data_IF_988120314249
#
_entry.id   IF_988120314249
#
_cell.length_a   1.000
_cell.length_b   1.000
_cell.length_c   1.000
_cell.angle_alpha   90.00
_cell.angle_beta   90.00
_cell.angle_gamma   90.00
#
_symmetry.space_group_name_H-M   'P 1'
#
loop_
_entity.id
_entity.type
_entity.pdbx_description
1 polymer ?
#
# COMPACT_ATOMS: atom_id res chain seq x y z
N UNK A 1 47.73 38.72 -27.38
CA UNK A 1 47.33 38.64 -28.50
C UNK A 1 47.60 37.04 -28.94
N UNK A 2 46.93 36.40 -29.08
CA UNK A 2 46.97 34.61 -30.36
C UNK A 2 45.65 34.69 -30.52
N UNK A 3 45.12 35.26 -31.72
CA UNK A 3 44.31 34.79 -32.66
C UNK A 3 44.94 33.04 -33.22
N UNK A 4 43.52 32.79 -32.72
CA UNK A 4 43.45 31.34 -33.50
C UNK A 4 42.30 31.53 -34.79
N UNK A 5 42.67 30.92 -35.60
CA UNK A 5 41.61 31.00 -36.89
C UNK A 5 40.77 29.71 -36.75
N UNK A 6 40.00 29.50 -36.76
CA UNK A 6 38.69 28.76 -37.11
C UNK A 6 38.79 28.63 -38.41
N UNK A 7 39.20 27.71 -39.24
CA UNK A 7 39.05 27.10 -40.56
C UNK A 7 37.63 26.29 -40.08
N UNK A 8 36.65 26.61 -40.66
CA UNK A 8 35.28 25.72 -41.07
C UNK A 8 35.34 25.20 -41.79
N UNK A 9 35.14 24.03 -42.04
CA UNK A 9 35.35 22.83 -42.70
C UNK A 9 33.60 22.75 -43.32
N UNK A 10 34.02 23.12 -44.26
CA UNK A 10 32.81 22.48 -45.68
C UNK A 10 31.30 21.46 -45.32
N UNK A 11 31.64 20.61 -44.81
CA UNK A 11 31.35 19.24 -44.32
C UNK A 11 30.07 20.12 -42.69
N UNK A 12 31.05 21.25 -42.43
CA UNK A 12 29.90 21.81 -41.14
C UNK A 12 28.44 22.11 -41.58
N UNK A 13 28.16 22.75 -43.04
CA UNK A 13 27.23 23.67 -43.51
C UNK A 13 26.11 22.52 -43.77
N UNK A 14 26.16 21.14 -43.29
CA UNK A 14 25.14 20.14 -43.07
C UNK A 14 24.50 19.72 -42.00
N UNK A 15 25.33 21.04 -40.78
CA UNK A 15 24.72 20.98 -39.28
C UNK A 15 23.84 21.96 -38.65
N UNK A 16 23.59 22.70 -40.09
CA UNK A 16 23.20 24.39 -39.84
C UNK A 16 21.66 24.14 -40.73
N UNK A 17 20.59 23.32 -40.50
CA UNK A 17 19.39 23.45 -41.22
C UNK A 17 19.08 24.47 -40.15
N UNK A 18 19.44 25.90 -39.48
CA UNK A 18 19.06 27.07 -39.06
C UNK A 18 18.17 27.75 -40.20
N UNK A 19 16.51 27.18 -40.67
CA UNK A 19 15.83 27.62 -41.37
C UNK A 19 14.76 26.92 -41.50
N UNK A 20 14.35 25.67 -41.42
CA UNK A 20 13.30 24.96 -41.87
C UNK A 20 12.48 24.63 -40.11
N UNK A 21 11.41 25.46 -40.03
CA UNK A 21 10.46 24.72 -39.44
C UNK A 21 9.78 23.99 -40.10
N UNK A 22 9.67 23.01 -39.54
CA UNK A 22 9.07 22.20 -40.40
C UNK A 22 8.02 21.20 -38.45
N UNK A 23 7.74 22.26 -37.58
CA UNK A 23 7.24 21.29 -36.84
C UNK A 23 6.04 20.76 -36.70
N UNK A 24 5.78 20.03 -38.07
CA UNK A 24 4.43 18.89 -38.08
C UNK A 24 3.89 17.95 -36.60
N UNK A 25 3.08 17.68 -36.55
CA UNK A 25 2.08 17.06 -35.81
C UNK A 25 1.53 16.00 -36.47
N UNK A 26 1.21 15.07 -35.60
CA UNK A 26 0.23 14.06 -35.96
C UNK A 26 0.25 13.26 -34.83
N UNK A 27 -1.15 13.03 -34.81
CA UNK A 27 -2.23 12.60 -33.87
C UNK A 27 -2.64 10.85 -34.39
N UNK A 28 -2.41 10.02 -33.75
CA UNK A 28 -2.65 8.44 -34.21
C UNK A 28 -4.00 8.20 -32.83
N UNK A 29 -4.69 7.33 -33.13
CA UNK A 29 -5.78 6.50 -32.34
C UNK A 29 -5.54 5.19 -32.36
N UNK A 30 -5.22 4.89 -31.11
CA UNK A 30 -5.26 3.27 -30.24
C UNK A 30 -5.10 2.13 -31.61
N UNK A 31 -6.59 2.65 -31.95
CA UNK A 31 -7.29 1.40 -32.85
C UNK A 31 -6.50 1.76 -34.79
N UNK A 32 -6.19 3.01 -34.94
CA UNK A 32 -5.12 2.53 -35.94
C UNK A 32 -3.72 2.19 -35.79
N UNK A 33 -3.34 2.11 -34.84
CA UNK A 33 -1.79 2.04 -34.45
C UNK A 33 -1.21 -0.09 -34.84
N UNK A 34 -0.20 0.31 -36.01
CA UNK A 34 -0.41 -1.06 -35.98
C UNK A 34 0.07 -2.33 -34.86
N UNK A 35 -0.67 -2.97 -35.28
CA UNK A 35 -1.11 -4.12 -34.00
C UNK A 35 0.56 -5.08 -33.75
N UNK A 36 1.56 -5.04 -34.94
CA UNK A 36 2.46 -5.74 -34.12
C UNK A 36 3.24 -4.77 -33.16
N UNK A 37 2.98 -3.39 -33.60
CA UNK A 37 3.72 -2.48 -32.18
C UNK A 37 2.93 -2.55 -31.24
N UNK A 38 2.17 -2.41 -31.11
CA UNK A 38 1.06 -2.58 -29.66
C UNK A 38 1.07 -3.62 -28.92
N UNK A 39 1.25 -5.10 -29.72
CA UNK A 39 1.75 -6.10 -29.34
C UNK A 39 3.04 -6.69 -28.47
N UNK A 40 4.18 -6.08 -29.37
CA UNK A 40 5.51 -5.74 -28.85
C UNK A 40 5.42 -4.84 -27.51
N UNK A 41 4.46 -3.48 -27.31
CA UNK A 41 4.34 -2.89 -26.17
C UNK A 41 4.18 -4.21 -24.87
N UNK A 42 2.90 -4.85 -25.26
CA UNK A 42 2.38 -5.62 -24.54
C UNK A 42 3.32 -6.45 -23.61
N UNK A 43 3.67 -7.23 -24.54
CA UNK A 43 4.83 -8.04 -24.14
C UNK A 43 5.95 -7.57 -23.58
N UNK A 44 6.47 -6.40 -23.87
CA UNK A 44 7.16 -5.20 -22.88
C UNK A 44 7.03 -5.50 -21.46
N UNK A 45 5.95 -4.84 -21.79
CA UNK A 45 5.29 -4.57 -20.12
C UNK A 45 5.07 -5.72 -19.45
N UNK A 46 4.46 -6.99 -19.81
CA UNK A 46 4.47 -8.48 -19.72
C UNK A 46 5.68 -8.76 -18.80
N UNK A 47 6.72 -8.41 -19.51
CA UNK A 47 7.90 -9.24 -19.11
C UNK A 47 8.06 -9.87 -17.33
N UNK A 48 7.35 -8.54 -16.67
CA UNK A 48 7.30 -8.92 -15.06
C UNK A 48 6.41 -9.85 -14.91
N UNK A 49 6.91 -11.15 -13.79
CA UNK A 49 5.67 -12.19 -13.45
C UNK A 49 5.01 -11.58 -12.48
N UNK A 50 4.78 -10.41 -11.97
CA UNK A 50 3.36 -9.43 -11.30
C UNK A 50 3.08 -9.01 -11.69
N UNK A 51 3.19 -8.17 -13.32
CA UNK A 51 2.59 -7.31 -14.35
C UNK A 51 1.72 -7.64 -14.79
N UNK A 52 0.29 -6.50 -14.71
CA UNK A 52 -1.17 -6.85 -14.92
C UNK A 52 -1.42 -7.10 -16.59
N UNK A 53 -0.47 -6.99 -17.33
CA UNK A 53 -0.46 -7.10 -19.05
C UNK A 53 -0.51 -8.89 -18.99
N UNK A 54 0.00 -9.69 -18.23
CA UNK A 54 -0.76 -10.90 -18.29
C UNK A 54 -2.18 -10.94 -18.98
N UNK A 55 -2.54 -12.19 -19.38
CA UNK A 55 -3.65 -12.22 -20.33
C UNK A 55 -4.95 -13.05 -19.57
N UNK A 56 -4.22 -13.33 -18.52
CA UNK A 56 -5.32 -14.33 -17.75
C UNK A 56 -5.94 -12.94 -16.47
N UNK A 57 -4.50 -12.01 -16.05
CA UNK A 57 -4.80 -10.98 -15.49
C UNK A 57 -6.03 -9.54 -15.94
N UNK A 58 -5.51 -9.46 -17.19
CA UNK A 58 -6.40 -8.72 -17.97
C UNK A 58 -7.66 -8.99 -18.30
N UNK A 59 -7.87 -10.53 -18.69
CA UNK A 59 -9.21 -11.11 -18.65
C UNK A 59 -9.90 -11.23 -17.71
N UNK A 60 -9.32 -11.55 -16.37
CA UNK A 60 -10.02 -11.48 -15.42
C UNK A 60 -10.49 -9.90 -14.55
N UNK A 61 -9.57 -8.77 -15.10
CA UNK A 61 -10.29 -7.80 -14.63
C UNK A 61 -10.76 -6.95 -15.94
N UNK A 62 -10.84 -6.93 -16.49
CA UNK A 62 -11.39 -6.49 -17.72
C UNK A 62 -12.64 -6.89 -18.75
N UNK A 63 -12.24 -8.44 -18.65
CA UNK A 63 -13.77 -9.13 -19.06
C UNK A 63 -13.28 -9.28 -20.25
N UNK A 64 -11.99 -8.98 -20.78
CA UNK A 64 -11.32 -9.33 -22.03
C UNK A 64 -11.51 -10.90 -22.78
N UNK A 65 -11.91 -11.06 -24.04
CA UNK A 65 -11.83 -12.77 -24.74
C UNK A 65 -10.68 -13.01 -25.40
N UNK A 66 -10.09 -11.98 -25.85
CA UNK A 66 -8.48 -11.81 -26.42
C UNK A 66 -7.25 -10.67 -26.09
N UNK A 67 -6.26 -10.11 -26.52
CA UNK A 67 -5.86 -9.08 -26.47
C UNK A 67 -5.97 -7.94 -27.57
N UNK A 68 -6.53 -8.45 -28.52
CA UNK A 68 -7.37 -7.63 -29.94
C UNK A 68 -8.46 -6.83 -29.38
N UNK A 69 -9.23 -6.87 -28.25
CA UNK A 69 -10.39 -6.51 -27.82
C UNK A 69 -9.69 -4.71 -26.60
N UNK A 70 -8.15 -5.68 -26.40
CA UNK A 70 -7.72 -4.59 -25.21
C UNK A 70 -7.90 -3.28 -25.95
N UNK A 71 -7.04 -3.20 -27.30
CA UNK A 71 -6.50 -2.20 -28.53
C UNK A 71 -7.83 -1.19 -29.11
N UNK A 72 -8.53 -2.53 -29.27
CA UNK A 72 -10.06 -2.12 -30.49
C UNK A 72 -11.27 -1.78 -30.41
N UNK A 73 -11.10 -2.50 -29.13
CA UNK A 73 -12.64 -1.67 -28.36
C UNK A 73 -12.45 -1.25 -26.91
N UNK A 74 -11.70 -1.45 -26.56
CA UNK A 74 -11.51 -0.23 -25.00
C UNK A 74 -10.51 0.46 -24.96
N UNK A 75 -9.41 0.58 -25.65
CA UNK A 75 -8.23 1.71 -26.26
C UNK A 75 -8.85 2.38 -27.59
N UNK A 76 -10.05 2.13 -28.48
CA UNK A 76 -9.98 2.44 -29.79
C UNK A 76 -9.67 3.94 -29.56
N UNK A 77 -10.13 4.63 -28.78
CA UNK A 77 -10.52 6.33 -28.89
C UNK A 77 -9.21 7.11 -28.19
N UNK A 78 -8.43 6.51 -27.43
CA UNK A 78 -7.18 6.88 -27.11
C UNK A 78 -6.40 6.94 -28.23
N UNK A 79 -5.29 8.32 -28.05
CA UNK A 79 -5.00 9.05 -28.74
C UNK A 79 -3.27 9.31 -28.30
N UNK A 80 -2.65 9.50 -29.30
CA UNK A 80 -0.97 10.20 -29.07
C UNK A 80 -0.89 10.80 -29.92
N UNK A 81 -0.40 12.08 -29.42
CA UNK A 81 -0.19 13.35 -30.48
C UNK A 81 1.49 12.86 -30.46
N UNK A 82 2.10 12.41 -31.74
CA UNK A 82 3.39 12.59 -32.23
C UNK A 82 4.08 14.52 -32.53
N UNK A 83 4.86 15.45 -32.15
CA UNK A 83 5.04 16.22 -32.00
C UNK A 83 6.77 16.49 -32.56
N UNK A 84 7.22 17.31 -33.24
CA UNK A 84 8.41 17.33 -34.17
C UNK A 84 8.94 16.53 -35.02
N UNK A 85 7.39 16.29 -35.94
CA UNK A 85 8.04 15.41 -37.62
C UNK A 85 8.50 16.33 -38.29
N UNK A 86 9.38 15.33 -39.18
CA UNK A 86 10.19 15.94 -40.54
C UNK A 86 8.88 16.39 -41.89
N UNK A 87 9.17 16.85 -42.87
CA UNK A 87 8.07 17.24 -43.46
C UNK A 87 7.30 15.85 -44.48
N UNK A 88 8.11 14.58 -44.32
CA UNK A 88 7.00 13.74 -43.80
C UNK A 88 5.96 13.20 -43.94
N UNK A 89 6.56 13.66 -42.72
CA UNK A 89 5.12 13.43 -41.19
C UNK A 89 5.08 11.98 -40.78
N UNK A 90 5.79 11.43 -41.29
CA UNK A 90 6.76 9.82 -40.86
C UNK A 90 7.00 10.05 -39.29
N UNK A 91 6.50 8.63 -38.37
CA UNK A 91 6.30 8.68 -37.54
C UNK A 91 7.41 7.10 -37.56
N UNK A 92 8.71 7.30 -36.59
CA UNK A 92 9.26 5.81 -36.94
C UNK A 92 8.79 4.98 -35.90
N UNK A 93 8.89 3.90 -36.02
CA UNK A 93 8.59 2.67 -35.12
C UNK A 93 8.42 2.36 -33.83
N UNK A 94 9.47 3.05 -33.29
CA UNK A 94 10.56 3.45 -32.14
C UNK A 94 9.72 4.11 -31.33
N UNK A 95 9.06 5.51 -31.73
CA UNK A 95 8.37 6.43 -31.05
C UNK A 95 7.22 5.66 -30.77
N UNK A 96 6.35 5.33 -31.99
CA UNK A 96 4.84 4.47 -32.06
C UNK A 96 5.24 3.59 -30.46
N UNK A 97 6.38 3.09 -30.09
CA UNK A 97 6.25 1.88 -29.57
C UNK A 97 6.45 2.43 -27.77
N UNK A 98 6.96 3.40 -28.30
CA UNK A 98 7.41 4.66 -26.83
C UNK A 98 6.01 5.05 -26.20
N UNK A 99 5.28 5.76 -27.69
CA UNK A 99 3.74 6.14 -27.31
C UNK A 99 3.16 4.81 -26.69
N UNK A 100 2.89 3.36 -27.48
CA UNK A 100 2.00 2.59 -26.82
C UNK A 100 2.58 2.42 -25.48
N UNK A 101 4.16 1.88 -24.87
CA UNK A 101 3.62 1.80 -23.58
C UNK A 101 3.79 3.09 -22.50
N UNK A 102 3.54 4.05 -23.15
CA UNK A 102 3.00 5.41 -22.10
C UNK A 102 1.16 5.29 -22.30
N UNK A 103 0.77 4.95 -23.22
CA UNK A 103 -0.84 4.52 -22.66
C UNK A 103 -0.86 3.37 -22.35
N UNK A 104 -0.11 2.43 -22.40
CA UNK A 104 -0.12 1.09 -21.63
C UNK A 104 0.63 1.54 -19.75
N UNK A 105 1.13 2.36 -19.56
CA UNK A 105 1.44 2.65 -18.60
C UNK A 105 0.28 3.76 -17.70
N UNK A 106 -0.35 4.36 -18.82
CA UNK A 106 -1.71 5.09 -17.93
C UNK A 106 -2.75 4.07 -17.96
N UNK A 107 -2.69 3.19 -18.67
CA UNK A 107 -3.92 2.21 -18.21
C UNK A 107 -3.67 1.77 -17.19
N UNK A 108 -2.22 1.10 -17.13
CA UNK A 108 -1.78 0.19 -16.02
C UNK A 108 -2.38 1.27 -14.43
N UNK A 109 -1.98 2.81 -14.29
CA UNK A 109 -2.44 3.16 -13.93
C UNK A 109 -4.00 3.48 -13.27
N UNK A 110 -4.24 3.82 -14.48
CA UNK A 110 -5.98 3.71 -14.37
C UNK A 110 -6.76 2.24 -13.65
N UNK A 111 -6.00 1.10 -14.31
CA UNK A 111 -6.43 0.15 -13.54
C UNK A 111 -6.16 -0.45 -11.99
N UNK A 112 -5.58 0.09 -11.81
CA UNK A 112 -4.90 0.24 -10.60
C UNK A 112 -5.65 1.21 -9.43
N UNK A 113 -5.91 2.39 -9.83
CA UNK A 113 -6.96 3.16 -9.35
C UNK A 113 -8.33 2.75 -9.60
N UNK A 114 -8.91 2.00 -10.45
CA UNK A 114 -10.60 1.75 -10.62
C UNK A 114 -10.89 0.60 -10.38
N UNK A 115 -9.70 -0.49 -10.24
CA UNK A 115 -10.03 -1.37 -9.03
C UNK A 115 -10.84 -0.76 -7.68
N UNK A 116 -11.85 -0.59 -7.85
CA UNK A 116 -12.56 0.07 -6.52
C UNK A 116 -12.34 -1.25 -5.23
N UNK A 117 -11.22 -0.31 -4.68
CA UNK A 117 -11.20 -0.77 -3.41
C UNK A 117 -12.66 -1.26 -2.61
N UNK A 118 -12.90 -2.33 -2.18
CA UNK A 118 -13.77 -2.54 -0.94
C UNK A 118 -13.61 -1.19 0.10
N UNK A 119 -14.76 -0.13 -0.12
CA UNK A 119 -14.77 1.40 1.17
C UNK A 119 -15.36 0.32 1.85
N UNK A 120 -14.15 0.72 3.18
CA UNK A 120 -14.16 -0.37 4.22
C UNK A 120 -15.42 0.29 5.13
N UNK A 121 -16.37 -1.05 4.85
CA UNK A 121 -18.44 -0.82 5.26
C UNK A 121 -17.39 -0.68 7.04
N UNK A 122 -18.52 0.43 7.49
CA UNK A 122 -18.45 0.37 8.93
C UNK A 122 -19.15 -0.67 9.84
N UNK A 123 -19.59 -1.96 9.34
CA UNK A 123 -19.85 -3.02 9.62
C UNK A 123 -19.18 -3.65 9.94
N UNK A 124 -18.25 -4.63 10.83
CA UNK A 124 -17.34 -5.49 11.43
C UNK A 124 -18.17 -6.61 11.79
N UNK A 125 -17.68 -7.43 11.01
CA UNK A 125 -18.35 -9.30 10.99
C UNK A 125 -16.69 -9.66 11.82
N UNK A 126 -17.67 -10.52 12.55
CA UNK A 126 -16.33 -11.02 13.79
C UNK A 126 -16.21 -12.31 12.74
N UNK A 127 -14.63 -12.45 12.80
CA UNK A 127 -13.56 -13.67 12.33
C UNK A 127 -12.98 -14.14 13.37
N UNK A 128 -12.96 -15.18 13.18
CA UNK A 128 -11.93 -16.50 14.52
C UNK A 128 -10.16 -16.32 13.56
N UNK A 129 -9.30 -15.81 14.66
CA UNK A 129 -8.39 -15.90 14.57
C UNK A 129 -7.60 -17.01 13.23
N UNK A 130 -7.67 -18.50 13.60
CA UNK A 130 -7.23 -19.22 12.89
C UNK A 130 -8.29 -19.05 11.04
N UNK A 131 -9.02 -18.72 10.92
CA UNK A 131 -9.82 -18.76 9.61
C UNK A 131 -8.21 -17.13 8.96
N UNK A 132 -8.30 -16.54 9.60
CA UNK A 132 -7.00 -15.44 9.34
C UNK A 132 -5.89 -15.63 9.11
N UNK A 133 -5.19 -16.37 10.31
CA UNK A 133 -4.00 -16.72 10.64
C UNK A 133 -3.34 -18.25 10.70
N UNK A 134 -4.50 -19.18 10.16
CA UNK A 134 -4.61 -20.44 10.34
C UNK A 134 -3.63 -21.25 9.27
N UNK A 135 -3.61 -20.37 8.10
CA UNK A 135 -2.48 -21.24 6.91
C UNK A 135 -1.17 -19.84 7.53
N UNK A 136 0.41 -20.88 7.87
CA UNK A 136 1.45 -20.53 8.12
C UNK A 136 1.98 -19.68 6.35
N UNK A 137 2.48 -18.13 6.69
CA UNK A 137 3.03 -17.68 5.88
C UNK A 137 4.71 -17.68 5.52
N UNK A 138 5.09 -18.47 4.62
CA UNK A 138 6.37 -18.62 4.38
C UNK A 138 6.99 -17.68 3.92
N UNK A 139 8.13 -17.23 4.70
CA UNK A 139 8.99 -15.93 4.87
C UNK A 139 10.37 -16.35 4.80
N UNK A 140 11.50 -15.77 3.69
CA UNK A 140 13.12 -16.13 3.69
C UNK A 140 13.16 -14.79 4.46
N UNK A 141 14.19 -15.36 5.34
CA UNK A 141 14.76 -14.47 6.59
C UNK A 141 16.20 -15.27 6.38
N UNK A 142 17.17 -14.23 7.07
CA UNK A 142 18.66 -14.45 7.24
C UNK A 142 18.44 -15.09 8.73
N UNK A 143 18.97 -16.78 8.94
CA UNK A 143 19.61 -17.16 9.76
C UNK A 143 19.52 -16.39 11.04
N UNK A 144 20.49 -15.40 11.13
CA UNK A 144 21.48 -14.48 11.85
C UNK A 144 20.30 -13.52 12.54
N UNK A 145 19.45 -13.15 11.49
CA UNK A 145 18.49 -12.09 11.74
C UNK A 145 17.50 -12.30 12.83
N UNK A 146 17.05 -13.64 12.71
CA UNK A 146 16.21 -14.37 13.59
C UNK A 146 16.34 -14.41 15.13
N UNK A 147 15.43 -13.96 15.92
CA UNK A 147 15.37 -13.51 17.29
C UNK A 147 14.60 -14.42 17.82
N UNK A 148 14.77 -15.51 18.30
CA UNK A 148 13.57 -16.55 18.99
C UNK A 148 13.72 -16.01 20.53
N UNK A 149 14.83 -15.87 21.19
CA UNK A 149 14.87 -14.97 22.51
C UNK A 149 13.41 -14.65 22.84
N UNK A 150 12.82 -13.16 21.81
CA UNK A 150 11.54 -12.27 21.90
C UNK A 150 10.40 -12.79 21.99
N UNK A 151 10.34 -14.23 21.46
CA UNK A 151 9.36 -15.55 21.34
C UNK A 151 9.06 -15.93 22.70
N UNK A 152 9.94 -16.66 23.10
CA UNK A 152 10.13 -17.38 23.94
C UNK A 152 10.34 -16.70 25.73
N UNK A 153 10.63 -15.47 25.56
CA UNK A 153 10.56 -14.43 26.87
C UNK A 153 9.22 -13.85 26.81
N UNK A 154 8.55 -13.36 25.99
CA UNK A 154 7.52 -12.87 25.71
C UNK A 154 6.08 -14.12 25.85
N UNK A 155 5.61 -14.64 26.56
CA UNK A 155 4.59 -15.50 26.70
C UNK A 155 2.94 -14.72 26.24
N UNK A 156 2.93 -13.37 25.93
CA UNK A 156 2.26 -12.63 25.41
C UNK A 156 2.19 -12.23 23.87
N UNK A 157 3.68 -12.75 23.38
CA UNK A 157 4.28 -12.71 21.57
C UNK A 157 3.90 -13.43 20.95
N UNK A 158 2.63 -13.66 19.86
CA UNK A 158 2.20 -14.92 19.19
C UNK A 158 2.96 -15.92 18.37
N UNK A 159 4.00 -14.83 17.76
CA UNK A 159 4.65 -15.17 17.17
C UNK A 159 6.07 -16.58 17.41
N UNK A 160 6.28 -17.68 17.14
CA UNK A 160 7.48 -18.51 17.26
C UNK A 160 8.43 -17.84 17.20
N UNK A 161 8.94 -16.54 16.14
CA UNK A 161 10.21 -15.85 16.22
C UNK A 161 10.17 -14.69 15.98
N UNK A 162 10.86 -13.77 16.04
CA UNK A 162 10.93 -12.45 15.56
C UNK A 162 11.65 -12.35 14.67
N UNK A 163 11.71 -11.38 13.41
CA UNK A 163 12.52 -11.42 12.00
C UNK A 163 12.10 -9.61 12.20
N UNK A 164 13.07 -8.95 12.13
CA UNK A 164 12.13 -7.35 12.61
C UNK A 164 13.25 -6.66 12.22
N UNK A 165 12.98 -5.03 12.06
CA UNK A 165 13.46 -4.07 12.53
C UNK A 165 13.69 -3.81 13.26
N UNK A 166 14.72 -2.75 13.97
CA UNK A 166 15.17 -2.07 15.53
C UNK A 166 14.03 -1.37 16.02
N UNK A 167 13.40 -0.54 14.49
CA UNK A 167 11.88 -0.04 15.04
C UNK A 167 10.83 -0.85 15.87
N UNK A 168 10.60 -1.96 15.27
CA UNK A 168 9.62 -2.96 15.34
C UNK A 168 10.11 -3.47 16.82
N UNK A 169 11.47 -4.41 17.41
CA UNK A 169 12.21 -4.21 18.49
C UNK A 169 12.16 -3.48 19.48
N UNK A 170 11.98 -2.07 19.12
CA UNK A 170 11.83 -1.17 20.58
C UNK A 170 10.70 -1.05 20.60
N UNK A 171 9.40 -1.43 19.73
CA UNK A 171 8.11 -1.31 19.94
C UNK A 171 7.89 -2.85 21.10
N UNK A 172 8.13 -3.47 20.86
CA UNK A 172 7.90 -4.98 21.71
C UNK A 172 8.71 -4.75 23.05
N UNK A 173 9.98 -4.04 23.55
CA UNK A 173 10.38 -3.51 24.76
C UNK A 173 9.46 -3.02 25.32
N UNK A 174 9.32 -1.62 24.68
CA UNK A 174 8.62 -0.88 25.11
C UNK A 174 7.35 -1.20 25.31
N UNK A 175 6.38 -1.81 25.07
CA UNK A 175 5.27 -3.19 25.61
C UNK A 175 5.55 -3.67 26.35
N UNK A 176 7.09 -4.48 26.56
CA UNK A 176 7.05 -5.49 28.08
C UNK A 176 6.81 -4.40 29.05
N UNK A 177 7.78 -3.39 29.11
CA UNK A 177 7.56 -2.16 29.99
C UNK A 177 6.28 -2.06 30.54
N UNK A 178 5.54 -1.51 29.55
CA UNK A 178 4.41 -1.20 30.03
C UNK A 178 3.63 -2.74 30.24
N UNK A 179 3.52 -3.99 30.62
CA UNK A 179 3.00 -5.15 30.30
C UNK A 179 2.16 -5.03 31.56
N UNK A 180 3.14 -5.03 32.56
CA UNK A 180 2.96 -4.99 33.96
C UNK A 180 1.76 -4.90 34.67
N UNK A 181 1.33 -3.64 34.37
CA UNK A 181 -0.36 -3.05 34.84
C UNK A 181 -1.42 -3.61 33.98
N UNK A 182 -1.30 -3.59 32.23
CA UNK A 182 -2.36 -4.52 31.31
C UNK A 182 -2.45 -6.34 31.99
N UNK A 183 -1.36 -7.07 32.21
CA UNK A 183 -1.68 -8.04 32.66
C UNK A 183 -2.52 -8.26 34.27
N UNK A 184 -2.31 -7.26 34.65
CA UNK A 184 -3.30 -7.58 35.92
C UNK A 184 -4.99 -7.58 35.71
N UNK A 185 -5.04 -6.82 34.38
CA UNK A 185 -6.75 -6.18 34.32
C UNK A 185 -7.02 -7.10 33.07
N UNK A 186 -6.22 -7.67 31.90
CA UNK A 186 -6.40 -8.16 30.48
C UNK A 186 -5.76 -9.50 30.74
N UNK A 187 -6.56 -10.39 29.68
CA UNK A 187 -5.35 -11.38 29.18
C UNK A 187 -5.12 -10.68 27.74
N UNK A 188 -3.71 -10.52 27.35
CA UNK A 188 -2.88 -9.80 25.99
C UNK A 188 -2.20 -10.48 25.55
N UNK A 189 -2.22 -10.68 24.25
CA UNK A 189 -1.62 -10.99 23.31
C UNK A 189 -1.19 -9.91 22.33
N UNK A 190 -0.31 -10.01 21.76
CA UNK A 190 0.25 -9.17 20.34
C UNK A 190 0.91 -10.47 19.13
N UNK A 191 0.10 -9.81 18.53
CA UNK A 191 0.19 -10.55 17.19
C UNK A 191 1.05 -9.47 15.92
N UNK A 192 2.14 -10.19 15.67
CA UNK A 192 2.85 -9.43 14.49
C UNK A 192 2.07 -9.79 12.62
N UNK A 193 1.58 -9.35 12.11
CA UNK A 193 0.63 -9.54 11.21
C UNK A 193 0.92 -9.67 9.86
N UNK A 194 2.04 -9.65 9.54
CA UNK A 194 3.11 -9.98 8.78
C UNK A 194 2.16 -9.50 6.57
N UNK A 195 1.27 -9.08 7.16
CA UNK A 195 0.25 -8.42 5.98
C UNK A 195 -0.66 -9.96 5.44
N UNK A 196 -1.12 -10.58 6.45
CA UNK A 196 -1.94 -11.75 6.71
C UNK A 196 -3.27 -10.40 6.68
N UNK A 197 -3.48 -9.93 7.14
CA UNK A 197 -4.43 -9.10 7.93
C UNK A 197 -4.86 -7.60 7.36
N UNK A 198 -5.88 -7.60 6.45
CA UNK A 198 -5.98 -6.47 5.61
C UNK A 198 -7.26 -5.68 6.18
N UNK A 199 -6.85 -4.30 6.43
CA UNK A 199 -8.41 -3.14 6.61
C UNK A 199 -8.59 -2.51 5.66
N UNK A 200 -9.48 -2.17 5.03
CA UNK A 200 -10.06 -1.10 4.03
C UNK A 200 -10.36 0.38 4.72
N UNK A 201 -9.36 1.48 4.20
CA UNK A 201 -9.96 2.71 4.78
C UNK A 201 -11.50 3.10 4.12
N UNK A 202 -12.10 3.73 5.36
CA UNK A 202 -13.42 4.22 5.47
C UNK A 202 -13.75 5.02 3.73
N UNK A 203 -12.99 6.11 3.67
CA UNK A 203 -12.89 7.19 3.26
C UNK A 203 -12.80 6.62 1.50
N UNK A 204 -11.58 6.37 1.17
CA UNK A 204 -11.49 5.92 -0.60
C UNK A 204 -11.30 3.93 -0.78
N UNK A 205 -10.77 3.47 0.44
CA UNK A 205 -10.68 2.01 0.34
C UNK A 205 -9.31 1.46 0.23
N UNK A 206 -8.79 2.54 0.55
CA UNK A 206 -7.47 2.66 0.28
C UNK A 206 -6.46 1.07 1.82
N UNK A 207 -6.40 -0.29 1.24
CA UNK A 207 -5.45 -1.19 1.82
C UNK A 207 -4.75 -0.89 3.05
N UNK A 208 -5.09 -1.17 4.22
CA UNK A 208 -4.01 -0.63 5.05
C UNK A 208 -3.38 -2.12 6.07
N UNK A 209 -2.72 -2.84 6.17
CA UNK A 209 -2.05 -3.80 6.64
C UNK A 209 -1.09 -3.39 8.00
N UNK A 210 -1.64 -3.48 9.22
CA UNK A 210 -1.28 -2.73 9.80
C UNK A 210 0.14 -3.75 10.64
N UNK A 211 0.86 -3.39 11.21
CA UNK A 211 2.28 -4.51 11.22
C UNK A 211 2.36 -4.74 12.86
N UNK A 212 1.24 -4.16 13.44
CA UNK A 212 0.84 -4.91 14.85
C UNK A 212 -0.38 -5.07 15.02
N UNK A 213 -0.63 -6.08 16.06
CA UNK A 213 -2.20 -6.30 16.30
C UNK A 213 -1.95 -6.38 17.96
N UNK A 214 -2.68 -5.18 18.62
CA UNK A 214 -2.67 -5.88 20.17
C UNK A 214 -4.00 -6.23 20.57
N UNK A 215 -4.46 -7.60 21.17
CA UNK A 215 -5.53 -8.19 21.51
C UNK A 215 -5.31 -7.54 23.39
N UNK A 216 -6.48 -6.75 23.72
CA UNK A 216 -6.58 -7.32 25.37
C UNK A 216 -8.17 -7.64 25.43
N UNK A 217 -7.94 -8.39 26.45
CA UNK A 217 -9.34 -9.18 26.89
C UNK A 217 -9.62 -9.41 28.35
N UNK A 218 -10.80 -8.59 28.95
CA UNK A 218 -11.01 -8.69 30.20
C UNK A 218 -10.79 -9.73 31.03
N UNK A 219 -10.40 -10.07 32.26
CA UNK A 219 -10.42 -10.76 33.53
C UNK A 219 -11.67 -10.64 34.10
N UNK A 220 -12.03 -12.11 34.32
CA UNK A 220 -13.92 -12.08 35.10
C UNK A 220 -13.76 -11.02 36.46
N UNK A 221 -12.86 -10.70 36.84
CA UNK A 221 -12.50 -9.42 38.12
C UNK A 221 -12.46 -8.35 38.14
N UNK A 222 -12.12 -8.05 36.63
CA UNK A 222 -11.82 -6.84 35.86
C UNK A 222 -13.24 -6.47 35.22
N UNK A 223 -14.58 -6.69 35.75
CA UNK A 223 -15.90 -6.32 34.95
C UNK A 223 -15.41 -4.41 34.73
N UNK A 224 -15.47 -4.76 33.66
CA UNK A 224 -15.04 -3.07 33.04
C UNK A 224 -16.82 -2.45 32.56
N UNK A 225 -17.17 -1.31 33.29
CA UNK A 225 -17.46 -0.45 32.46
C UNK A 225 -19.51 -0.47 32.11
N UNK A 226 -20.03 -1.13 33.25
CA UNK A 226 -21.28 -1.64 33.13
C UNK A 226 -21.87 -1.97 31.88
N UNK A 227 -21.15 -3.15 31.25
CA UNK A 227 -21.45 -4.22 30.16
C UNK A 227 -21.58 -5.12 31.09
N UNK A 228 -23.02 -6.22 30.30
CA UNK A 228 -22.99 -7.30 30.38
C UNK A 228 -22.19 -8.40 29.89
N UNK A 229 -20.55 -8.48 30.27
CA UNK A 229 -19.81 -9.51 29.12
C UNK A 229 -18.73 -9.14 29.45
N UNK A 230 -17.45 -9.73 28.82
CA UNK A 230 -16.34 -9.47 28.54
C UNK A 230 -15.92 -8.24 27.68
N UNK A 231 -15.27 -7.04 27.32
CA UNK A 231 -14.97 -6.04 26.99
C UNK A 231 -13.45 -6.50 26.15
N UNK A 232 -13.20 -6.59 24.91
CA UNK A 232 -12.55 -7.29 24.15
C UNK A 232 -12.27 -5.88 23.15
N UNK A 233 -10.29 -5.83 23.49
CA UNK A 233 -9.86 -4.47 22.75
C UNK A 233 -8.63 -5.06 21.33
N UNK A 234 -9.45 -4.71 20.35
CA UNK A 234 -8.37 -4.92 19.17
C UNK A 234 -7.49 -3.39 18.80
N UNK A 235 -6.39 -3.69 19.06
CA UNK A 235 -5.64 -2.29 18.93
C UNK A 235 -4.68 -2.86 18.06
N UNK A 236 -4.71 -1.64 16.87
CA UNK A 236 -3.69 -1.64 15.82
C UNK A 236 -2.74 -0.27 15.81
N UNK A 237 -1.09 -1.13 15.81
CA UNK A 237 -0.10 -0.53 15.87
C UNK A 237 1.17 -0.36 14.77
N UNK A 238 1.56 0.58 14.07
CA UNK A 238 2.40 0.75 13.10
C UNK A 238 3.39 1.57 13.60
N UNK A 239 4.74 0.63 13.48
CA UNK A 239 6.02 1.64 13.72
C UNK A 239 6.47 1.98 12.30
N UNK A 240 7.04 3.48 12.56
CA UNK A 240 7.13 4.30 11.61
C UNK A 240 8.65 5.18 11.74
N UNK A 241 9.38 4.84 11.16
CA UNK A 241 11.21 6.24 11.02
C UNK A 241 10.41 7.07 10.79
N UNK A 242 11.42 8.25 11.57
CA UNK A 242 11.18 9.47 11.62
C UNK A 242 10.81 10.13 10.22
N UNK A 243 11.59 9.33 9.22
CA UNK A 243 10.85 10.05 7.40
C UNK A 243 9.57 9.78 7.30
N UNK A 244 8.95 10.27 7.67
CA UNK A 244 7.39 10.01 7.68
C UNK A 244 7.12 10.49 5.84
N UNK A 245 6.74 9.65 5.05
CA UNK A 245 6.74 10.05 3.50
C UNK A 245 5.20 10.59 3.03
N UNK A 246 4.99 11.70 2.62
CA UNK A 246 3.67 11.83 2.20
C UNK A 246 2.73 11.03 1.73
N UNK A 247 3.44 9.30 1.43
CA UNK A 247 2.54 8.36 0.84
C UNK A 247 2.26 7.78 2.30
N UNK A 248 2.70 8.11 3.40
CA UNK A 248 2.16 7.05 4.52
C UNK A 248 1.16 8.00 5.63
N UNK A 249 0.98 9.58 5.13
CA UNK A 249 0.26 9.78 6.50
C UNK A 249 -1.93 9.75 5.95
N UNK A 250 -1.58 9.08 5.24
CA UNK A 250 -3.53 8.32 5.15
C UNK A 250 -3.73 7.47 6.18
N UNK A 251 -2.48 6.83 6.40
CA UNK A 251 -2.39 5.49 7.44
C UNK A 251 -2.55 6.10 8.90
N UNK A 252 -1.93 7.04 9.19
CA UNK A 252 -2.39 7.80 10.79
C UNK A 252 -3.62 8.59 10.84
N UNK A 253 -4.46 9.13 9.62
CA UNK A 253 -5.47 9.79 9.49
C UNK A 253 -6.44 8.24 9.49
N UNK A 254 -6.46 7.22 9.23
CA UNK A 254 -7.32 6.09 9.21
C UNK A 254 -7.35 5.31 10.64
N UNK A 255 -5.56 5.35 11.19
CA UNK A 255 -5.87 4.84 12.71
C UNK A 255 -6.76 5.77 13.48
N UNK A 256 -6.89 7.05 13.22
CA UNK A 256 -7.11 8.04 14.33
C UNK A 256 -8.88 8.12 13.52
N UNK A 257 -9.50 7.74 12.14
CA UNK A 257 -10.68 7.56 12.07
C UNK A 257 -11.23 6.07 13.01
N UNK A 258 -10.60 5.14 12.59
CA UNK A 258 -10.85 3.76 13.56
C UNK A 258 -10.90 4.00 15.05
N UNK A 259 -10.25 4.45 15.67
CA UNK A 259 -10.75 5.23 17.09
C UNK A 259 -11.60 6.34 17.33
N UNK A 260 -11.41 7.24 15.96
CA UNK A 260 -12.88 8.13 16.37
C UNK A 260 -14.48 7.41 16.40
N UNK A 261 -14.53 5.94 15.36
CA UNK A 261 -15.77 5.42 15.51
C UNK A 261 -16.38 4.54 16.44
N UNK A 262 -14.98 3.41 16.68
CA UNK A 262 -15.22 2.19 17.64
C UNK A 262 -14.34 2.88 18.71
N UNK A 263 -13.63 3.53 19.11
CA UNK A 263 -13.28 3.48 20.43
C UNK A 263 -13.59 3.75 21.36
N UNK A 264 -15.27 4.49 21.50
CA UNK A 264 -15.70 4.92 22.36
C UNK A 264 -16.94 4.15 22.47
N UNK A 265 -18.05 4.64 22.20
CA UNK A 265 -19.49 4.69 22.46
C UNK A 265 -20.20 3.24 21.70
N UNK A 266 -19.44 3.57 20.25
CA UNK A 266 -19.86 2.39 19.29
C UNK A 266 -19.05 0.57 19.84
N UNK A 267 -19.40 0.34 20.34
CA UNK A 267 -19.53 -0.97 20.90
C UNK A 267 -20.30 -2.61 19.67
N UNK A 268 -19.19 -2.72 18.86
CA UNK A 268 -19.77 -3.76 18.16
C UNK A 268 -20.82 -5.00 18.40
N UNK A 269 -22.09 -4.31 19.20
CA UNK A 269 -23.27 -5.10 19.61
C UNK A 269 -23.95 -6.47 18.81
N UNK A 270 -23.74 -6.76 17.70
CA UNK A 270 -24.45 -7.64 16.38
C UNK A 270 -23.87 -8.85 17.14
N UNK A 271 -24.42 -9.45 18.28
CA UNK A 271 -24.56 -11.17 18.28
C UNK A 271 -22.76 -11.48 19.24
N UNK A 272 -22.02 -10.97 19.16
CA UNK A 272 -20.65 -10.78 19.85
C UNK A 272 -20.33 -10.25 21.09
N UNK A 273 -19.19 -10.62 21.53
CA UNK A 273 -18.32 -10.28 22.46
C UNK A 273 -18.25 -8.05 22.55
N UNK A 274 -18.52 -7.46 23.18
CA UNK A 274 -18.29 -6.55 23.51
C UNK A 274 -16.88 -6.44 22.68
N UNK A 275 -16.58 -5.46 20.97
CA UNK A 275 -15.46 -4.85 20.87
C UNK A 275 -15.17 -3.79 20.73
N UNK A 276 -14.15 -2.76 20.99
CA UNK A 276 -13.26 -1.90 20.74
C UNK A 276 -12.18 -1.93 20.05
N UNK A 277 -12.25 -1.02 18.68
CA UNK A 277 -11.16 -0.68 17.83
C UNK A 277 -10.87 0.43 18.18
N UNK A 278 -9.21 0.39 18.08
CA UNK A 278 -7.93 1.37 18.52
C UNK A 278 -7.04 1.62 17.61
N UNK A 279 -6.66 2.59 16.68
CA UNK A 279 -5.42 2.68 15.80
C UNK A 279 -4.59 3.74 16.56
N UNK A 280 -3.61 3.53 17.36
CA UNK A 280 -2.73 3.83 18.17
C UNK A 280 -1.94 5.20 16.92
N UNK A 281 -1.34 6.25 17.54
CA UNK A 281 -0.22 7.30 16.64
C UNK A 281 0.58 5.98 16.12
N UNK A 282 1.64 6.57 15.39
CA UNK A 282 2.66 5.77 14.92
C UNK A 282 3.55 5.87 16.18
N UNK A 283 4.36 4.75 16.03
CA UNK A 283 5.67 4.31 16.79
C UNK A 283 6.71 4.87 16.22
N UNK A 284 7.77 6.01 16.91
CA UNK A 284 8.78 6.34 16.03
C UNK A 284 10.04 6.13 17.19
N UNK A 285 11.46 6.49 16.44
CA UNK A 285 12.22 6.32 17.43
C UNK A 285 12.55 7.64 17.74
N UNK A 286 11.80 8.99 17.90
CA UNK A 286 12.46 10.16 18.01
C UNK A 286 11.51 10.48 19.22
N UNK A 287 11.87 11.97 20.01
CA UNK A 287 11.06 12.24 21.49
C UNK A 287 9.96 12.80 21.21
N UNK A 288 9.36 12.53 19.34
CA UNK A 288 7.68 12.32 19.62
C UNK A 288 6.98 11.59 20.07
N UNK A 289 7.48 10.36 20.37
CA UNK A 289 6.92 9.04 20.48
C UNK A 289 5.62 9.36 22.11
N UNK A 290 5.80 10.38 22.46
CA UNK A 290 4.84 11.23 23.43
C UNK A 290 3.30 11.09 23.26
N UNK A 291 2.65 10.84 21.71
CA UNK A 291 2.03 10.92 21.31
C UNK A 291 0.86 9.64 21.54
N UNK A 292 2.35 8.63 21.39
CA UNK A 292 2.12 7.02 20.99
C UNK A 292 1.73 6.77 22.49
N UNK A 293 2.97 7.38 24.03
CA UNK A 293 2.94 6.65 24.86
C UNK A 293 1.34 7.39 25.47
N UNK A 294 1.25 8.50 25.39
CA UNK A 294 -0.01 8.88 26.30
C UNK A 294 -1.50 8.36 25.86
N UNK A 295 -1.43 7.77 24.56
CA UNK A 295 -2.10 6.76 23.91
C UNK A 295 -2.29 5.44 24.06
N UNK A 296 -1.25 4.92 25.01
CA UNK A 296 -0.89 3.62 24.86
C UNK A 296 -1.62 3.05 26.55
N UNK A 297 -1.95 2.10 26.53
CA UNK A 297 -2.93 1.59 25.78
C UNK A 297 -4.57 1.59 25.20
N UNK A 298 -4.76 2.52 25.81
CA UNK A 298 -6.36 3.01 25.44
C UNK A 298 -6.49 4.24 25.57
N UNK A 299 -5.11 5.04 25.98
CA UNK A 299 -5.52 6.45 26.21
C UNK A 299 -6.78 7.20 26.89
N UNK A 300 -7.38 8.50 25.74
CA UNK A 300 -8.49 9.24 25.82
C UNK A 300 -10.12 8.33 25.67
N UNK A 301 -9.42 6.56 25.03
CA UNK A 301 -10.45 5.96 24.74
C UNK A 301 -11.11 4.95 26.03
N UNK A 302 -10.43 5.61 26.96
CA UNK A 302 -10.46 4.88 28.08
C UNK A 302 -11.24 5.73 29.30
N UNK A 303 -11.26 7.58 28.84
CA UNK A 303 -11.86 8.54 29.64
C UNK A 303 -13.55 7.92 30.07
N UNK A 304 -14.17 7.80 30.54
CA UNK A 304 -15.40 8.03 30.91
C UNK A 304 -16.04 9.09 30.49
N UNK A 305 -17.36 9.35 29.84
CA UNK A 305 -18.29 9.86 30.59
C UNK A 305 -19.75 9.76 30.94
#
# INVERSE_FOLDING_TARGET
MQETQFTADENDEIARQIGTQNNFTKTIKMSEMERHIFNKALHIKGKNSQSLFHFDRLQSKLNIQNRNELQNNLLKDWQIEFLGLGQDKQIHPDDKLAGCLKILEMVEKHLNESDKPFIGTKEFTPKKLWEIFGTPKQKWVKKDDVKTAIATQNDWYVMDNFAGTSLEEALIQFISEHLGDLKSKYDVHLIRNEEVFKLNNFADGEGFMPDFILLLKDKPKSSSNGVDGFLHYQIFIEPKGGHLEKNDSWKADFLEAITAEYGRDKILQKDTPHYRLIGLPFFTDNQENGKFTESFPLGAASLEK
#
